data_IF_007185699691
#
_entry.id   IF_007185699691
#
_cell.length_a   1.000
_cell.length_b   1.000
_cell.length_c   1.000
_cell.angle_alpha   90.00
_cell.angle_beta   90.00
_cell.angle_gamma   90.00
#
_symmetry.space_group_name_H-M   'P 1'
#
loop_
_entity.id
_entity.type
_entity.pdbx_description
1 polymer ?
#
# COMPACT_ATOMS: atom_id res chain seq x y z
N UNK A 1 24.04 -10.29 1.59
CA UNK A 1 24.27 -10.10 0.70
C UNK A 1 23.22 -11.28 -0.52
N UNK A 2 23.05 -9.71 -1.21
CA UNK A 2 21.21 -10.32 -2.04
C UNK A 2 22.14 -10.67 -3.52
N UNK A 3 21.72 -12.26 -3.38
CA UNK A 3 22.16 -12.57 -4.20
C UNK A 3 21.66 -12.23 -5.71
N UNK A 4 22.44 -12.03 -6.61
CA UNK A 4 21.71 -12.16 -7.99
C UNK A 4 20.56 -11.90 -8.77
N UNK A 5 19.93 -11.57 -7.95
CA UNK A 5 18.46 -10.67 -9.02
C UNK A 5 18.99 -9.82 -10.23
N UNK A 6 18.68 -10.65 -11.31
CA UNK A 6 19.05 -9.55 -12.44
C UNK A 6 17.88 -8.44 -12.49
N UNK A 7 18.55 -7.34 -12.38
CA UNK A 7 17.41 -6.09 -11.84
C UNK A 7 17.16 -5.42 -13.72
N UNK A 8 15.61 -6.17 -13.67
CA UNK A 8 15.22 -5.29 -15.28
C UNK A 8 14.84 -3.67 -14.97
N UNK A 9 15.72 -3.12 -15.59
CA UNK A 9 15.35 -1.61 -16.31
C UNK A 9 14.64 -1.90 -17.19
N UNK A 10 13.28 -0.36 -16.64
CA UNK A 10 12.66 -0.28 -17.97
C UNK A 10 12.07 1.22 -17.98
N UNK A 11 12.45 1.90 -19.21
CA UNK A 11 12.46 3.25 -19.71
C UNK A 11 10.94 3.40 -19.61
N UNK A 12 10.60 4.14 -18.95
CA UNK A 12 8.90 5.17 -19.97
C UNK A 12 9.15 6.51 -20.45
N UNK A 13 8.77 6.52 -21.42
CA UNK A 13 8.95 7.88 -22.07
C UNK A 13 7.20 8.89 -22.27
N UNK A 14 7.41 9.65 -22.43
CA UNK A 14 6.34 10.74 -22.08
C UNK A 14 6.50 11.29 -23.41
N UNK A 15 5.21 11.51 -24.28
CA UNK A 15 5.39 12.57 -25.34
C UNK A 15 5.52 11.68 -26.54
N UNK A 16 5.50 12.58 -28.21
CA UNK A 16 5.05 11.76 -29.42
C UNK A 16 6.47 11.43 -29.63
N UNK A 17 7.73 11.31 -29.18
CA UNK A 17 9.16 11.53 -30.01
C UNK A 17 9.79 10.48 -28.36
N UNK A 18 9.71 9.23 -28.46
CA UNK A 18 10.57 8.70 -27.42
C UNK A 18 11.68 8.32 -28.30
N UNK A 19 12.76 8.88 -27.93
CA UNK A 19 14.23 7.94 -28.78
C UNK A 19 14.67 6.72 -28.13
N UNK A 20 14.63 6.04 -29.19
CA UNK A 20 15.13 4.72 -28.04
C UNK A 20 16.42 4.76 -27.72
N UNK A 21 16.93 4.88 -26.65
CA UNK A 21 17.87 4.78 -25.91
C UNK A 21 18.06 3.03 -25.95
N UNK A 22 19.35 2.52 -26.80
CA UNK A 22 19.83 1.10 -26.71
C UNK A 22 20.47 0.74 -25.20
N UNK A 23 20.17 1.54 -24.54
CA UNK A 23 20.59 1.32 -23.44
C UNK A 23 19.97 0.30 -22.46
N UNK A 24 18.23 0.53 -22.48
CA UNK A 24 17.72 0.10 -22.02
C UNK A 24 16.77 -1.32 -22.53
N UNK A 25 16.27 -2.08 -21.60
CA UNK A 25 15.92 -3.52 -22.33
C UNK A 25 14.56 -3.41 -22.45
N UNK A 26 14.29 -2.74 -21.89
CA UNK A 26 12.57 -2.01 -22.51
C UNK A 26 12.46 -0.68 -22.46
N UNK A 27 11.94 -0.09 -23.46
CA UNK A 27 10.79 0.96 -23.50
C UNK A 27 9.45 0.77 -23.62
N UNK A 28 8.70 1.76 -22.54
CA UNK A 28 7.19 1.97 -23.00
C UNK A 28 6.89 2.91 -22.76
N UNK A 29 6.43 3.45 -24.03
CA UNK A 29 6.13 4.48 -24.65
C UNK A 29 4.50 4.76 -24.31
N UNK A 30 5.02 6.16 -23.55
CA UNK A 30 3.13 6.82 -23.56
C UNK A 30 2.68 7.99 -24.08
N UNK A 31 2.35 7.81 -25.14
CA UNK A 31 1.77 9.11 -26.41
C UNK A 31 0.80 9.43 -25.24
N UNK A 32 1.19 10.62 -25.47
CA UNK A 32 0.30 11.66 -25.00
C UNK A 32 0.54 13.34 -25.15
N UNK A 33 -0.31 13.96 -26.11
CA UNK A 33 -0.11 15.24 -26.67
C UNK A 33 -0.53 16.30 -25.62
N UNK A 34 0.09 17.01 -24.83
CA UNK A 34 -0.25 17.84 -23.75
C UNK A 34 -0.15 19.38 -24.17
N UNK A 35 -0.92 20.43 -23.97
CA UNK A 35 -1.09 21.55 -24.13
C UNK A 35 0.20 22.31 -23.36
N UNK A 36 1.14 22.60 -24.18
CA UNK A 36 2.57 23.62 -23.35
C UNK A 36 1.48 24.58 -21.89
N UNK A 37 2.57 24.66 -21.52
CA UNK A 37 2.19 25.44 -19.93
C UNK A 37 3.45 25.98 -19.57
N UNK A 38 3.67 27.45 -18.64
CA UNK A 38 4.96 27.62 -18.55
C UNK A 38 5.61 26.60 -18.03
N UNK A 39 4.86 26.21 -16.96
CA UNK A 39 5.42 25.09 -15.85
C UNK A 39 5.73 23.48 -16.32
N UNK A 40 5.62 23.45 -17.53
CA UNK A 40 5.02 21.83 -17.78
C UNK A 40 3.93 20.92 -17.16
N UNK A 41 2.76 21.62 -16.67
CA UNK A 41 2.02 21.21 -15.63
C UNK A 41 1.29 19.91 -15.74
N UNK A 42 1.07 19.88 -17.19
CA UNK A 42 -0.08 18.69 -17.53
C UNK A 42 0.86 17.64 -17.63
N UNK A 43 2.22 17.42 -18.40
CA UNK A 43 3.76 17.04 -18.46
C UNK A 43 3.72 16.15 -16.73
N UNK A 44 4.01 16.90 -15.85
CA UNK A 44 4.49 16.71 -14.55
C UNK A 44 3.32 15.87 -13.74
N UNK A 45 2.04 16.52 -14.26
CA UNK A 45 0.66 15.65 -13.84
C UNK A 45 0.46 14.05 -14.63
N UNK A 46 0.75 14.41 -15.83
CA UNK A 46 1.00 12.89 -16.12
C UNK A 46 2.02 11.87 -15.81
N UNK A 47 2.87 12.43 -16.06
CA UNK A 47 3.80 11.13 -14.83
C UNK A 47 3.60 10.60 -13.33
N UNK A 48 2.76 12.13 -12.83
CA UNK A 48 2.51 11.50 -11.96
C UNK A 48 1.41 10.43 -11.31
N UNK A 49 0.92 10.46 -12.34
CA UNK A 49 -0.30 9.51 -12.83
C UNK A 49 0.04 8.56 -12.52
N UNK A 50 1.33 8.54 -13.68
CA UNK A 50 1.27 7.08 -14.35
C UNK A 50 2.26 6.52 -13.25
N UNK A 51 3.14 7.03 -12.57
CA UNK A 51 3.89 6.18 -11.39
C UNK A 51 2.81 6.15 -10.46
N UNK A 52 1.93 7.26 -10.07
CA UNK A 52 0.66 6.72 -9.10
C UNK A 52 -0.12 5.01 -8.94
N UNK A 53 -0.48 4.88 -10.50
CA UNK A 53 -1.08 4.01 -10.93
C UNK A 53 -0.07 2.81 -11.07
N UNK A 54 1.02 2.59 -11.41
CA UNK A 54 1.99 1.47 -11.11
C UNK A 54 2.51 1.55 -9.78
N UNK A 55 2.55 2.35 -9.15
CA UNK A 55 2.44 1.79 -7.73
C UNK A 55 1.23 0.93 -6.88
N UNK A 56 -0.08 1.67 -7.33
CA UNK A 56 -1.03 1.20 -6.86
C UNK A 56 -1.04 -0.26 -7.45
N UNK A 57 -0.90 -0.71 -8.16
CA UNK A 57 -1.11 -1.47 -9.35
C UNK A 57 -0.39 -2.79 -8.50
N UNK A 58 1.02 -2.11 -9.04
CA UNK A 58 2.22 -3.21 -7.89
C UNK A 58 1.87 -3.85 -6.09
N UNK A 59 1.12 -3.12 -5.28
CA UNK A 59 0.41 -3.31 -4.39
C UNK A 59 -0.94 -3.79 -4.30
N UNK A 60 -1.40 -3.64 -5.26
CA UNK A 60 -2.70 -4.66 -5.61
C UNK A 60 -2.06 -6.37 -5.48
N UNK A 61 -1.24 -5.99 -7.29
CA UNK A 61 -0.65 -7.64 -7.30
C UNK A 61 0.04 -8.29 -6.15
N UNK A 62 0.69 -7.45 -4.96
CA UNK A 62 1.34 -8.13 -3.94
C UNK A 62 0.20 -8.64 -2.79
N UNK A 63 -1.23 -8.57 -2.82
CA UNK A 63 -2.08 -8.83 -1.59
C UNK A 63 -2.04 -7.50 -1.05
N UNK A 64 -1.63 -6.21 -1.03
CA UNK A 64 -1.20 -5.14 -0.26
C UNK A 64 -2.35 -4.53 0.49
N UNK A 65 -3.46 -4.70 -1.14
CA UNK A 65 -4.99 -3.59 -0.67
C UNK A 65 -5.77 -4.32 -0.94
N UNK A 66 -7.08 -3.77 0.30
CA UNK A 66 -8.20 -4.54 0.77
C UNK A 66 -9.24 -3.49 -0.07
N UNK A 67 -9.55 -4.10 -1.30
CA UNK A 67 -11.05 -3.26 -2.02
C UNK A 67 -10.12 -1.94 -2.74
N UNK A 68 -10.48 -0.82 -2.05
CA UNK A 68 -9.59 0.32 -2.62
C UNK A 68 -8.46 0.87 -1.26
N UNK A 69 -8.60 0.16 -0.15
CA UNK A 69 -7.87 0.71 0.77
C UNK A 69 -6.05 -0.01 0.94
N UNK A 70 -5.30 0.67 1.00
CA UNK A 70 -4.33 0.64 1.13
C UNK A 70 -3.80 -0.03 2.48
N UNK A 71 -4.52 -0.77 3.15
CA UNK A 71 -4.37 -1.89 4.48
C UNK A 71 -2.48 -2.14 5.17
N UNK A 72 -1.65 -2.13 3.73
CA UNK A 72 -0.51 -2.49 4.61
C UNK A 72 0.26 -0.99 4.11
N UNK A 73 0.16 -0.62 5.78
CA UNK A 73 0.46 0.40 6.18
C UNK A 73 1.22 0.24 7.70
N UNK A 74 2.85 0.49 7.68
CA UNK A 74 3.56 0.54 8.99
C UNK A 74 2.66 1.63 10.07
N UNK A 75 2.37 1.26 11.02
CA UNK A 75 2.37 2.20 12.07
C UNK A 75 3.47 3.71 12.92
N UNK A 76 3.76 4.10 11.54
CA UNK A 76 5.49 4.85 12.37
C UNK A 76 5.61 6.49 12.34
N UNK A 77 4.10 6.65 12.19
CA UNK A 77 3.74 8.26 13.10
C UNK A 77 1.92 8.18 12.77
N UNK A 78 1.87 9.70 13.73
CA UNK A 78 0.08 10.08 13.86
C UNK A 78 -0.60 9.87 13.16
N UNK A 79 -0.27 10.12 11.52
CA UNK A 79 -1.26 9.83 10.15
C UNK A 79 -1.32 8.22 9.75
N UNK A 80 -0.38 7.71 10.10
CA UNK A 80 -0.08 6.38 9.63
C UNK A 80 -1.33 5.40 10.86
N UNK A 81 -1.02 6.28 12.21
CA UNK A 81 -1.27 5.20 12.72
C UNK A 81 -3.28 5.93 12.50
N UNK A 82 -3.43 6.64 12.82
CA UNK A 82 -5.13 7.35 12.62
C UNK A 82 -5.50 6.49 11.00
N UNK A 83 -4.85 6.61 10.34
CA UNK A 83 -5.45 5.94 9.03
C UNK A 83 -5.47 4.25 9.30
N UNK A 84 -4.75 3.59 10.30
CA UNK A 84 -5.00 2.29 10.43
C UNK A 84 -6.36 2.27 11.77
N UNK A 85 -6.63 3.23 12.63
CA UNK A 85 -7.48 2.68 13.24
C UNK A 85 -8.85 3.37 12.39
N UNK A 86 -8.82 3.90 11.60
CA UNK A 86 -9.69 4.12 10.50
C UNK A 86 -10.18 3.08 9.90
N UNK A 87 -9.34 1.99 9.27
CA UNK A 87 -9.40 1.25 8.42
C UNK A 87 -10.31 0.00 9.39
N UNK A 88 -9.21 -0.28 10.63
CA UNK A 88 -9.73 -1.00 11.33
C UNK A 88 -11.48 -0.95 12.20
N UNK A 89 -11.44 0.66 12.20
CA UNK A 89 -13.19 0.82 11.85
C UNK A 89 -13.81 0.26 10.86
N UNK A 90 -13.64 0.67 9.97
CA UNK A 90 -14.21 0.52 8.34
C UNK A 90 -14.72 -1.04 8.29
N UNK A 91 -13.27 -1.96 8.36
CA UNK A 91 -13.54 -3.14 8.41
C UNK A 91 -14.46 -4.49 9.69
N UNK A 92 -14.36 -3.55 10.80
CA UNK A 92 -14.82 -4.85 12.04
C UNK A 92 -16.04 -3.52 12.63
N UNK A 93 -16.38 -2.54 11.80
CA UNK A 93 -17.70 -1.60 12.62
C UNK A 93 -17.62 -1.59 14.32
N UNK A 94 -16.28 -1.58 14.63
CA UNK A 94 -16.17 -0.93 16.03
C UNK A 94 -16.04 0.42 16.17
N UNK A 95 -16.33 1.05 17.38
CA UNK A 95 -15.76 2.74 17.23
C UNK A 95 -14.42 2.96 17.09
N UNK A 96 -14.17 4.25 17.03
CA UNK A 96 -12.96 4.90 16.83
C UNK A 96 -12.14 4.08 18.16
N UNK A 97 -12.36 4.60 19.21
CA UNK A 97 -11.68 4.02 20.65
C UNK A 97 -11.55 2.75 20.68
N UNK A 98 -12.18 1.98 20.45
CA UNK A 98 -12.36 0.55 20.30
C UNK A 98 -11.10 0.10 19.02
N UNK A 99 -11.10 0.28 18.03
CA UNK A 99 -10.32 0.29 17.13
C UNK A 99 -9.35 0.99 17.37
N UNK A 100 -8.40 1.96 18.23
CA UNK A 100 -7.55 2.72 18.69
C UNK A 100 -6.94 1.09 19.78
N UNK A 101 -7.92 0.80 20.84
CA UNK A 101 -7.20 -0.18 21.75
C UNK A 101 -7.08 -1.53 21.26
N UNK A 102 -7.50 -1.70 19.99
CA UNK A 102 -7.40 -2.91 19.53
C UNK A 102 -6.04 -3.13 19.11
N UNK A 103 -5.84 -1.77 18.36
CA UNK A 103 -4.67 -1.65 17.51
C UNK A 103 -3.09 -1.79 18.25
N UNK A 104 -3.31 -0.75 18.94
CA UNK A 104 -2.20 -0.73 20.71
C UNK A 104 -2.30 -1.98 20.74
N UNK A 105 -3.13 -2.84 21.53
CA UNK A 105 -3.04 -4.40 21.90
C UNK A 105 -2.26 -5.10 20.85
N UNK A 106 -2.20 -5.35 19.59
CA UNK A 106 -1.50 -5.54 18.59
C UNK A 106 -0.36 -5.32 18.17
N UNK A 107 -0.37 -4.04 18.33
CA UNK A 107 1.37 -3.24 18.60
C UNK A 107 2.37 -4.01 19.85
N UNK A 108 1.45 -3.79 20.91
CA UNK A 108 2.46 -4.14 21.92
C UNK A 108 2.93 -5.90 21.60
N UNK A 109 1.62 -7.08 21.47
CA UNK A 109 2.28 -8.26 21.14
C UNK A 109 3.17 -8.40 19.94
N UNK A 110 2.99 -7.56 19.16
CA UNK A 110 4.16 -7.51 17.93
C UNK A 110 5.27 -6.80 19.13
N UNK A 111 5.57 -6.19 19.81
CA UNK A 111 6.74 -5.83 20.54
C UNK A 111 7.40 -6.68 21.40
N UNK A 112 6.52 -7.22 21.65
CA UNK A 112 6.73 -8.43 22.70
C UNK A 112 6.69 -9.59 21.92
N UNK A 113 6.51 -10.03 20.74
CA UNK A 113 7.39 -11.04 20.08
C UNK A 113 8.99 -10.70 19.30
N UNK A 114 9.46 -9.83 20.06
CA UNK A 114 10.78 -8.73 19.24
C UNK A 114 10.55 -8.10 18.07
N UNK A 115 9.58 -7.55 17.84
CA UNK A 115 9.64 -6.31 16.84
C UNK A 115 9.10 -6.73 15.38
N UNK A 116 8.40 -6.03 15.08
CA UNK A 116 8.45 -5.78 13.40
C UNK A 116 8.91 -6.66 12.34
N UNK A 117 10.39 -6.85 12.38
CA UNK A 117 11.40 -7.14 11.53
C UNK A 117 10.79 -8.75 11.61
N UNK A 118 10.25 -9.06 10.50
CA UNK A 118 9.92 -10.37 9.81
C UNK A 118 8.84 -10.90 9.91
N UNK A 119 7.48 -9.84 10.44
CA UNK A 119 5.89 -9.99 10.25
C UNK A 119 5.44 -10.00 8.81
N UNK A 120 4.81 -10.91 8.33
CA UNK A 120 4.22 -10.97 7.07
C UNK A 120 3.02 -10.26 7.05
N UNK A 121 2.31 -9.89 8.00
CA UNK A 121 0.89 -8.96 7.67
C UNK A 121 1.64 -7.97 9.05
N UNK A 122 0.94 -6.70 8.12
CA UNK A 122 1.16 -5.29 9.12
C UNK A 122 0.08 -4.98 10.19
N UNK A 123 0.35 -4.66 11.41
CA UNK A 123 -0.12 -4.65 12.50
C UNK A 123 -1.93 -3.99 12.23
N UNK A 124 -2.35 -3.48 10.85
CA UNK A 124 -4.00 -3.14 10.56
C UNK A 124 -4.36 -3.98 10.71
N UNK A 125 -4.35 -4.77 9.35
CA UNK A 125 -4.04 -6.61 8.81
C UNK A 125 -4.63 -7.43 9.93
N UNK A 126 -3.43 -7.37 10.93
CA UNK A 126 -3.61 -8.22 11.70
C UNK A 126 -4.42 -7.81 13.33
N UNK A 127 -4.87 -7.14 13.58
CA UNK A 127 -5.71 -6.39 14.10
C UNK A 127 -7.39 -6.10 13.60
N UNK A 128 -7.15 -6.52 12.50
CA UNK A 128 -8.45 -6.63 11.95
C UNK A 128 -9.05 -8.55 11.82
N UNK A 129 -8.00 -8.96 11.48
CA UNK A 129 -8.48 -10.12 11.06
C UNK A 129 -8.47 -11.11 13.02
N UNK A 130 -8.19 -10.63 13.81
CA UNK A 130 -7.86 -11.14 15.04
C UNK A 130 -9.50 -10.85 15.80
N UNK A 131 -9.46 -8.82 15.50
CA UNK A 131 -11.56 -8.73 15.69
C UNK A 131 -12.23 -9.83 15.10
N UNK A 132 -11.78 -9.66 13.76
CA UNK A 132 -13.13 -10.66 12.95
C UNK A 132 -13.11 -11.91 13.64
N UNK A 133 -12.33 -12.59 14.18
CA UNK A 133 -12.28 -14.26 14.26
C UNK A 133 -12.93 -13.96 15.41
N UNK A 134 -12.43 -13.19 16.80
CA UNK A 134 -13.12 -13.09 17.94
C UNK A 134 -14.72 -12.96 17.75
N UNK A 135 -15.30 -12.35 16.85
CA UNK A 135 -16.46 -12.06 17.12
C UNK A 135 -17.34 -13.61 16.13
N UNK A 136 -16.41 -14.46 14.59
CA UNK A 136 -17.06 -15.34 14.76
C UNK A 136 -16.99 -16.82 16.01
N UNK A 137 -15.96 -16.58 17.02
CA UNK A 137 -15.91 -17.31 17.98
C UNK A 137 -17.07 -17.39 18.82
N UNK A 138 -17.41 -16.37 19.23
CA UNK A 138 -18.44 -16.09 19.73
C UNK A 138 -19.59 -16.09 19.27
N UNK A 139 -20.03 -16.25 18.16
CA UNK A 139 -21.50 -16.62 17.47
C UNK A 139 -21.80 -18.04 17.34
N UNK A 140 -20.47 -18.24 17.88
CA UNK A 140 -20.51 -20.54 17.83
C UNK A 140 -21.09 -20.65 18.89
N UNK A 141 -20.63 -19.67 19.75
CA UNK A 141 -20.76 -20.52 21.14
C UNK A 141 -22.38 -19.82 21.66
N UNK A 142 -23.37 -19.24 21.04
CA UNK A 142 -24.78 -18.87 21.32
C UNK A 142 -25.81 -20.08 20.48
N UNK A 143 -25.10 -21.05 20.04
CA UNK A 143 -25.98 -22.19 19.48
C UNK A 143 -26.28 -23.35 20.00
#
# INVERSE_FOLDING_TARGET
MIAGREVQTVLLAFGAEAKACETWRKVVHIACELPPTAIELWRRIAVKLVLNTLSTATMARMKRIYGNWMAYAETTNKKLVDRAVRLIRQFTGLSYEDSCDELFKTLDAIAAAGGQSGMPTPPTVATVERVLRQRVGTACQEQ
#
